data_IF_606660456470
#
_entry.id   IF_606660456470
#
_cell.length_a   1.000
_cell.length_b   1.000
_cell.length_c   1.000
_cell.angle_alpha   90.00
_cell.angle_beta   90.00
_cell.angle_gamma   90.00
#
_symmetry.space_group_name_H-M   'P 1'
#
loop_
_entity.id
_entity.type
_entity.pdbx_description
1 polymer ?
#
# COMPACT_ATOMS: atom_id res chain seq x y z
N UNK A 1 5.39 14.53 -16.53
CA UNK A 1 5.03 14.08 -17.71
C UNK A 1 4.15 14.69 -17.85
N UNK A 2 3.11 14.83 -16.59
CA UNK A 2 2.30 15.07 -16.11
C UNK A 2 1.35 16.44 -16.77
N UNK A 3 1.80 17.43 -17.23
CA UNK A 3 1.69 18.90 -17.81
C UNK A 3 1.61 18.62 -19.16
N UNK A 4 3.18 17.63 -20.02
CA UNK A 4 3.51 17.30 -21.23
C UNK A 4 2.00 16.57 -21.43
N UNK A 5 1.45 15.53 -21.00
CA UNK A 5 0.16 14.49 -21.46
C UNK A 5 -0.96 16.01 -21.81
N UNK A 6 -0.86 16.77 -20.91
CA UNK A 6 -2.72 17.48 -20.45
C UNK A 6 -2.61 18.41 -21.82
N UNK A 7 -1.50 18.96 -22.24
CA UNK A 7 -1.57 19.47 -23.45
C UNK A 7 -1.22 18.71 -24.74
N UNK A 8 -1.15 17.66 -24.74
CA UNK A 8 -1.72 16.20 -25.59
C UNK A 8 0.14 15.93 -26.00
N UNK A 9 0.79 15.88 -25.47
CA UNK A 9 2.22 15.51 -25.77
C UNK A 9 2.19 14.00 -25.79
N UNK A 10 2.94 13.39 -27.51
CA UNK A 10 3.21 12.01 -27.02
C UNK A 10 4.54 11.54 -26.58
N UNK A 11 4.48 11.14 -25.32
CA UNK A 11 5.80 10.73 -24.74
C UNK A 11 6.39 9.54 -25.52
N UNK A 12 5.99 8.49 -26.32
CA UNK A 12 6.37 7.73 -26.63
C UNK A 12 6.98 8.17 -28.11
N UNK A 13 6.17 9.21 -28.93
CA UNK A 13 7.16 9.58 -30.37
C UNK A 13 8.52 10.25 -29.52
N UNK A 14 8.13 10.85 -28.65
CA UNK A 14 9.28 11.69 -27.82
C UNK A 14 10.53 10.99 -27.80
N UNK A 15 10.46 9.80 -26.87
CA UNK A 15 11.25 8.79 -26.92
C UNK A 15 12.14 8.52 -28.19
N UNK A 16 11.34 7.86 -29.25
CA UNK A 16 11.89 7.29 -30.51
C UNK A 16 12.17 8.58 -31.45
N UNK A 17 12.04 9.87 -31.40
CA UNK A 17 12.60 10.74 -31.94
C UNK A 17 14.10 11.17 -31.11
N UNK A 18 14.06 10.97 -29.85
CA UNK A 18 15.35 11.43 -29.01
C UNK A 18 16.21 10.01 -29.48
N UNK A 19 15.90 8.73 -29.55
CA UNK A 19 17.00 7.77 -30.14
C UNK A 19 17.46 8.16 -31.64
N UNK A 20 16.50 8.39 -32.74
CA UNK A 20 16.83 8.59 -34.16
C UNK A 20 17.50 9.74 -34.08
N UNK A 21 17.79 10.81 -33.04
CA UNK A 21 18.52 11.88 -32.79
C UNK A 21 20.08 11.61 -32.68
N UNK A 22 20.33 10.23 -32.13
CA UNK A 22 21.00 10.62 -31.46
C UNK A 22 21.29 11.17 -29.54
N UNK A 23 20.41 11.85 -29.34
CA UNK A 23 20.33 12.47 -27.85
C UNK A 23 20.10 11.01 -26.82
N UNK A 24 19.38 9.85 -27.12
CA UNK A 24 19.70 9.10 -26.48
C UNK A 24 20.49 7.96 -26.92
N UNK A 25 20.81 7.12 -26.52
CA UNK A 25 21.09 5.70 -27.03
C UNK A 25 20.20 5.09 -27.34
N UNK A 26 20.37 4.05 -28.76
CA UNK A 26 19.30 3.20 -29.05
C UNK A 26 19.19 1.80 -28.04
N UNK A 27 19.78 1.12 -26.91
CA UNK A 27 19.82 0.15 -26.28
C UNK A 27 19.86 0.79 -25.03
N UNK A 28 19.44 1.99 -24.57
CA UNK A 28 19.08 2.58 -23.58
C UNK A 28 17.42 2.13 -23.49
N UNK A 29 17.32 1.53 -21.83
CA UNK A 29 15.88 1.64 -21.40
C UNK A 29 15.45 2.76 -21.14
N UNK A 30 14.34 3.50 -21.67
CA UNK A 30 13.78 4.95 -21.09
C UNK A 30 12.50 4.29 -20.71
N UNK A 31 12.05 3.77 -19.44
CA UNK A 31 10.33 3.74 -19.09
C UNK A 31 9.74 4.95 -18.91
N UNK A 32 8.36 4.94 -19.35
CA UNK A 32 7.47 6.01 -19.06
C UNK A 32 6.25 5.34 -18.48
N UNK A 33 5.59 6.27 -18.23
CA UNK A 33 4.18 6.26 -17.93
C UNK A 33 2.93 7.64 -18.24
N UNK A 34 2.12 7.15 -18.40
CA UNK A 34 0.92 7.80 -18.78
C UNK A 34 0.31 8.31 -16.90
N UNK A 35 0.63 9.43 -16.61
CA UNK A 35 0.59 9.87 -15.93
C UNK A 35 -0.09 11.67 -15.73
N UNK A 36 -1.28 11.96 -16.44
CA UNK A 36 -2.25 12.73 -16.90
C UNK A 36 -2.32 13.83 -15.46
N UNK A 37 -2.44 14.94 -15.58
CA UNK A 37 -2.82 15.77 -13.98
C UNK A 37 -4.39 15.68 -14.17
N UNK A 38 -4.90 15.59 -13.06
CA UNK A 38 -6.66 16.21 -12.75
C UNK A 38 -6.95 14.54 -13.22
N UNK A 39 -6.62 13.29 -13.46
CA UNK A 39 -7.07 12.11 -13.68
C UNK A 39 -7.33 11.25 -12.51
N UNK A 40 -7.10 11.72 -11.89
CA UNK A 40 -6.95 10.83 -10.50
C UNK A 40 -5.92 11.34 -9.21
N UNK A 41 -5.86 10.64 -8.49
CA UNK A 41 -4.61 11.04 -7.24
C UNK A 41 -3.35 10.29 -7.36
N UNK A 42 -2.53 10.46 -6.19
CA UNK A 42 -1.37 9.37 -5.86
C UNK A 42 -0.95 8.02 -6.15
N UNK A 43 -1.98 7.51 -5.49
CA UNK A 43 -2.52 6.27 -5.93
C UNK A 43 -2.34 5.75 -7.30
N UNK A 44 -3.21 6.63 -7.81
CA UNK A 44 -3.42 6.16 -9.37
C UNK A 44 -2.16 6.40 -9.88
N UNK A 45 -1.43 7.28 -9.95
CA UNK A 45 0.06 7.79 -10.32
C UNK A 45 0.80 6.69 -10.07
N UNK A 46 0.72 6.55 -8.81
CA UNK A 46 1.92 5.23 -8.41
C UNK A 46 1.22 4.13 -9.30
N UNK A 47 0.22 3.54 -9.98
CA UNK A 47 -0.23 2.13 -10.37
C UNK A 47 0.03 2.45 -11.83
N UNK A 48 -0.08 3.76 -12.59
CA UNK A 48 0.56 3.91 -13.56
C UNK A 48 2.20 4.22 -13.66
N UNK A 49 2.23 4.37 -13.01
CA UNK A 49 3.86 4.85 -13.03
C UNK A 49 4.65 3.00 -13.29
N UNK A 50 4.06 2.37 -11.85
CA UNK A 50 4.36 0.86 -11.85
C UNK A 50 4.59 0.00 -13.29
N UNK A 51 2.96 0.10 -13.55
CA UNK A 51 2.62 -0.90 -14.97
C UNK A 51 3.66 0.22 -16.04
N UNK A 52 3.88 1.17 -16.19
CA UNK A 52 4.59 1.80 -16.88
C UNK A 52 6.40 1.37 -16.91
N UNK A 53 6.68 1.32 -16.17
CA UNK A 53 7.66 0.44 -15.90
C UNK A 53 8.22 -0.72 -15.86
N UNK A 54 7.67 -1.50 -15.18
CA UNK A 54 7.48 -3.05 -15.06
C UNK A 54 7.09 -3.24 -16.75
N UNK A 55 6.37 -2.41 -17.29
CA UNK A 55 6.52 -3.10 -19.02
C UNK A 55 7.54 -2.49 -19.80
N UNK A 56 8.17 -1.93 -19.60
CA UNK A 56 9.52 -1.22 -20.54
C UNK A 56 10.60 -2.06 -20.33
N UNK A 57 10.84 -2.63 -19.03
CA UNK A 57 12.00 -3.09 -18.27
C UNK A 57 11.92 -4.53 -18.57
N UNK A 58 10.86 -5.12 -18.13
CA UNK A 58 10.17 -6.47 -18.46
C UNK A 58 10.13 -7.29 -20.13
N UNK A 59 9.73 -6.45 -20.66
CA UNK A 59 9.76 -6.44 -22.34
C UNK A 59 10.88 -7.69 -23.11
N UNK A 60 10.32 -8.79 -23.14
CA UNK A 60 11.28 -9.71 -23.98
C UNK A 60 11.80 -10.52 -22.68
N UNK A 61 11.96 -10.24 -21.56
CA UNK A 61 13.03 -11.12 -20.13
C UNK A 61 12.18 -12.00 -20.18
N UNK A 62 10.99 -12.76 -20.49
CA UNK A 62 10.51 -13.80 -19.98
C UNK A 62 12.05 -15.08 -20.32
N UNK A 63 12.06 -16.16 -19.34
CA UNK A 63 13.09 -16.89 -19.08
C UNK A 63 12.38 -18.11 -17.92
N UNK A 64 12.91 -18.96 -17.65
CA UNK A 64 12.83 -20.10 -16.67
C UNK A 64 12.40 -19.53 -15.48
N UNK A 65 11.51 -20.26 -14.58
CA UNK A 65 10.91 -19.52 -12.95
C UNK A 65 12.57 -19.64 -12.39
N UNK A 66 12.33 -18.94 -11.66
CA UNK A 66 13.33 -18.07 -10.72
C UNK A 66 13.29 -18.52 -9.42
N UNK A 67 11.66 -18.76 -9.20
CA UNK A 67 11.54 -19.32 -7.79
C UNK A 67 11.36 -18.34 -6.57
N UNK A 68 11.60 -17.21 -7.26
CA UNK A 68 11.20 -15.84 -6.10
C UNK A 68 9.77 -15.80 -5.73
N UNK A 69 9.27 -15.10 -4.99
CA UNK A 69 8.28 -14.51 -5.01
C UNK A 69 7.92 -13.14 -5.22
N UNK A 70 7.41 -12.40 -6.35
CA UNK A 70 7.27 -10.76 -6.15
C UNK A 70 6.26 -10.17 -5.08
N UNK A 71 6.62 -9.36 -3.79
CA UNK A 71 5.99 -8.37 -3.49
C UNK A 71 5.94 -6.96 -4.32
N UNK A 72 4.87 -6.48 -4.27
CA UNK A 72 3.91 -4.77 -4.69
C UNK A 72 3.37 -4.60 -3.48
N UNK A 73 4.15 -3.56 -2.56
CA UNK A 73 3.71 -2.81 -0.89
C UNK A 73 2.23 -2.70 -1.59
N UNK A 74 2.05 -1.85 -2.77
CA UNK A 74 1.52 -0.67 -3.35
C UNK A 74 2.27 1.03 -2.92
N UNK A 75 1.11 1.73 -3.02
CA UNK A 75 1.48 3.22 -2.21
C UNK A 75 1.50 3.12 -0.72
N UNK A 76 2.81 2.95 -0.18
CA UNK A 76 3.03 2.29 0.92
C UNK A 76 4.20 3.93 1.19
N UNK A 77 4.74 4.76 1.98
CA UNK A 77 6.14 5.44 2.46
C UNK A 77 6.22 5.00 4.36
N UNK A 78 5.72 3.90 4.51
CA UNK A 78 6.21 3.65 6.05
C UNK A 78 7.64 2.49 5.79
N UNK A 79 8.43 3.24 5.55
CA UNK A 79 9.93 2.54 5.39
C UNK A 79 9.88 1.03 6.55
N UNK A 80 9.24 1.07 8.02
CA UNK A 80 9.36 0.22 8.54
C UNK A 80 8.18 -0.91 7.74
N UNK A 81 7.38 -0.72 7.01
CA UNK A 81 6.34 -1.86 6.52
C UNK A 81 7.00 -2.65 5.50
N UNK A 82 8.12 -2.05 4.86
CA UNK A 82 9.13 -2.54 4.07
C UNK A 82 10.19 -3.43 4.50
N UNK A 83 10.59 -3.13 5.48
CA UNK A 83 11.62 -3.54 6.44
C UNK A 83 10.92 -5.25 7.04
N UNK A 84 9.68 -4.91 7.50
CA UNK A 84 8.78 -5.77 8.21
C UNK A 84 8.80 -6.85 7.13
N UNK A 85 8.10 -6.65 5.99
CA UNK A 85 7.29 -7.31 5.07
C UNK A 85 9.00 -8.38 4.38
N UNK A 86 10.09 -7.85 4.43
CA UNK A 86 11.49 -8.10 3.94
C UNK A 86 11.83 -9.72 5.35
N UNK A 87 11.48 -9.02 6.51
CA UNK A 87 11.86 -9.92 7.97
C UNK A 87 11.24 -10.92 7.69
N UNK A 88 9.92 -10.86 7.79
CA UNK A 88 8.94 -11.62 7.67
C UNK A 88 8.83 -12.56 6.46
N UNK A 89 9.32 -12.60 5.39
CA UNK A 89 9.27 -13.50 4.45
C UNK A 89 11.32 -14.13 4.31
N UNK A 90 12.16 -13.38 4.75
CA UNK A 90 13.57 -14.24 5.24
C UNK A 90 13.24 -15.19 6.28
N UNK A 91 12.52 -14.80 7.45
CA UNK A 91 12.36 -15.79 8.62
C UNK A 91 11.74 -17.01 7.80
N UNK A 92 10.26 -17.02 6.96
CA UNK A 92 9.89 -18.07 6.15
C UNK A 92 11.13 -18.68 5.26
N UNK A 93 12.09 -18.19 4.90
CA UNK A 93 13.17 -18.85 3.81
C UNK A 93 12.65 -18.67 2.66
N UNK A 94 11.87 -17.49 2.08
CA UNK A 94 11.01 -17.04 1.13
C UNK A 94 11.72 -16.17 -0.09
N UNK A 95 12.50 -16.73 -0.68
CA UNK A 95 12.94 -15.95 -1.77
C UNK A 95 11.72 -14.90 -2.37
N UNK A 96 12.45 -13.70 -2.58
CA UNK A 96 11.56 -12.70 -2.68
C UNK A 96 12.11 -11.57 -3.43
N UNK A 97 11.42 -10.36 -3.67
CA UNK A 97 11.65 -9.34 -4.79
C UNK A 97 10.44 -8.41 -4.45
N UNK A 98 11.25 -7.40 -3.72
CA UNK A 98 10.12 -6.35 -3.50
C UNK A 98 10.06 -5.29 -4.67
N UNK A 99 8.73 -5.06 -5.16
CA UNK A 99 8.92 -4.38 -6.18
C UNK A 99 7.77 -2.78 -5.53
N UNK A 100 8.30 -1.48 -5.88
CA UNK A 100 9.73 -1.41 -5.31
C UNK A 100 10.22 -0.59 -4.21
N UNK A 101 11.61 -1.29 -3.69
CA UNK A 101 11.60 -0.80 -2.27
C UNK A 101 11.95 0.41 -2.29
N UNK A 102 11.38 1.33 -1.52
CA UNK A 102 11.78 2.42 -1.34
C UNK A 102 12.18 2.59 0.15
N UNK A 103 12.28 1.34 1.13
CA UNK A 103 13.06 1.77 2.85
C UNK A 103 13.89 2.62 2.78
N UNK A 104 15.12 2.28 2.38
CA UNK A 104 16.23 2.87 2.11
C UNK A 104 16.53 4.25 1.34
N UNK A 105 15.67 4.63 0.37
CA UNK A 105 15.54 5.76 -0.01
C UNK A 105 15.13 6.68 0.72
N UNK A 106 14.27 6.61 1.65
CA UNK A 106 13.51 7.60 2.15
C UNK A 106 13.99 7.51 3.72
N UNK A 107 14.60 6.78 4.23
CA UNK A 107 15.23 6.97 5.40
C UNK A 107 16.62 5.82 5.75
N UNK A 108 17.70 6.63 4.98
CA UNK A 108 18.88 6.53 4.78
C UNK A 108 19.46 6.92 5.96
N UNK A 109 20.43 6.95 6.46
CA UNK A 109 21.34 7.77 7.44
C UNK A 109 22.40 8.51 6.31
N UNK A 110 22.41 9.93 6.93
CA UNK A 110 23.18 10.45 6.09
C UNK A 110 25.06 10.66 6.64
N UNK A 111 25.20 9.96 5.48
CA UNK A 111 26.89 9.52 6.27
C UNK A 111 28.16 10.77 6.01
N UNK A 112 27.78 11.91 5.23
CA UNK A 112 28.58 12.64 4.40
C UNK A 112 28.41 12.65 3.22
N UNK A 113 28.36 11.62 2.39
CA UNK A 113 28.92 11.03 0.77
C UNK A 113 26.93 11.41 0.06
N UNK A 114 27.42 12.24 -0.96
CA UNK A 114 26.30 12.22 -1.39
C UNK A 114 25.58 11.33 -2.38
N UNK A 115 24.32 10.11 -2.32
CA UNK A 115 23.96 9.33 -3.03
C UNK A 115 22.71 9.76 -3.63
N UNK A 116 22.57 9.81 -4.77
CA UNK A 116 21.11 10.25 -5.35
C UNK A 116 19.92 9.36 -5.01
N UNK A 117 20.45 8.28 -5.45
CA UNK A 117 19.32 6.96 -4.47
C UNK A 117 20.09 6.02 -3.90
N UNK A 118 20.10 6.10 -2.41
CA UNK A 118 20.62 4.97 -1.98
C UNK A 118 19.88 3.25 -2.11
N UNK A 119 19.87 2.27 -2.12
CA UNK A 119 19.43 1.38 -1.78
C UNK A 119 18.30 1.11 -2.73
N UNK A 120 17.17 0.78 -2.51
CA UNK A 120 16.09 0.16 -3.20
C UNK A 120 16.38 -0.97 -4.11
N UNK A 121 15.29 -1.45 -4.97
CA UNK A 121 15.26 -2.78 -5.78
C UNK A 121 16.13 -2.86 -6.68
N UNK A 122 17.06 -3.71 -7.24
CA UNK A 122 18.32 -3.57 -8.19
C UNK A 122 17.23 -3.69 -9.18
N UNK A 123 17.89 -3.37 -10.23
CA UNK A 123 17.36 -3.05 -11.72
C UNK A 123 17.43 -4.40 -12.15
N UNK A 124 18.48 -5.63 -12.09
CA UNK A 124 18.94 -6.86 -12.39
C UNK A 124 17.19 -7.44 -11.69
N UNK A 125 16.75 -7.11 -10.88
CA UNK A 125 15.92 -8.16 -9.81
C UNK A 125 14.86 -7.85 -10.48
N UNK A 126 14.64 -6.07 -10.30
CA UNK A 126 13.46 -5.98 -11.05
C UNK A 126 13.27 -6.21 -12.42
N UNK A 127 14.21 -6.36 -13.33
CA UNK A 127 13.93 -7.02 -14.66
C UNK A 127 13.54 -8.61 -15.15
N UNK A 128 14.16 -9.17 -13.72
CA UNK A 128 13.64 -10.23 -13.69
C UNK A 128 12.59 -11.25 -12.82
N UNK A 129 11.88 -10.08 -12.45
CA UNK A 129 10.44 -10.30 -12.10
C UNK A 129 9.22 -10.66 -12.57
N UNK A 130 9.95 -10.69 -13.70
CA UNK A 130 8.61 -11.17 -14.56
C UNK A 130 9.06 -12.91 -14.64
N UNK A 131 10.21 -13.86 -14.27
CA UNK A 131 10.28 -14.88 -13.93
C UNK A 131 10.30 -15.45 -12.96
N UNK A 132 9.37 -14.80 -12.00
CA UNK A 132 8.88 -15.13 -10.60
C UNK A 132 8.06 -16.05 -10.12
N UNK A 133 7.83 -17.49 -9.57
CA UNK A 133 6.78 -17.90 -9.00
C UNK A 133 5.14 -17.44 -9.01
N UNK A 134 5.25 -16.57 -8.36
CA UNK A 134 4.24 -15.21 -7.75
C UNK A 134 3.84 -13.58 -8.17
N UNK A 135 3.30 -13.17 -7.64
CA UNK A 135 3.01 -11.91 -7.68
C UNK A 135 2.20 -11.81 -6.79
N UNK A 136 2.56 -11.20 -5.57
CA UNK A 136 1.54 -10.79 -4.48
C UNK A 136 1.31 -9.10 -4.42
N UNK A 137 0.22 -8.50 -4.55
CA UNK A 137 0.06 -7.21 -3.95
C UNK A 137 -0.39 -7.03 -2.69
N UNK A 138 0.10 -6.21 -1.84
CA UNK A 138 -0.48 -5.90 -0.57
C UNK A 138 -1.28 -4.99 -0.44
N UNK A 139 -1.78 -4.25 -1.86
CA UNK A 139 -2.79 -3.02 -2.16
C UNK A 139 -3.60 -3.70 -3.20
N UNK A 140 -5.17 -3.41 -2.92
CA UNK A 140 -5.63 -3.88 -4.29
C UNK A 140 -5.90 -2.63 -5.32
N UNK A 141 -6.06 -1.43 -4.60
CA UNK A 141 -6.74 -0.07 -5.59
C UNK A 141 -5.45 0.62 -5.71
N UNK A 142 -4.05 0.69 -4.89
CA UNK A 142 -3.14 0.97 -5.59
C UNK A 142 -2.27 0.34 -6.77
N UNK A 143 -2.71 -0.86 -6.98
CA UNK A 143 -1.76 -1.75 -7.68
C UNK A 143 -3.08 -2.29 -9.07
N UNK A 144 -4.16 -1.98 -9.19
CA UNK A 144 -5.05 -2.64 -10.11
C UNK A 144 -4.37 -2.63 -11.66
N UNK A 145 -4.37 -1.50 -12.26
CA UNK A 145 -3.64 -1.59 -13.59
C UNK A 145 -2.22 -2.43 -13.84
N UNK A 146 -1.48 -2.48 -12.63
CA UNK A 146 -0.18 -2.91 -12.34
C UNK A 146 -0.43 -4.32 -12.34
N UNK A 147 -1.16 -5.32 -11.40
CA UNK A 147 -1.68 -6.52 -11.38
C UNK A 147 -2.53 -6.73 -12.81
N UNK A 148 -3.46 -6.09 -13.55
CA UNK A 148 -3.71 -6.77 -14.80
C UNK A 148 -2.94 -6.67 -15.35
N UNK A 149 -2.19 -5.87 -15.90
CA UNK A 149 -0.97 -6.52 -16.50
C UNK A 149 0.02 -7.18 -16.25
N UNK A 150 0.25 -7.51 -15.16
CA UNK A 150 1.17 -8.70 -14.42
C UNK A 150 -0.18 -10.29 -15.00
N UNK A 151 -1.20 -10.14 -14.95
CA UNK A 151 -1.99 -11.45 -15.31
C UNK A 151 -1.91 -11.21 -16.66
N UNK A 152 -1.74 -10.55 -17.46
CA UNK A 152 -2.12 -10.66 -18.62
C UNK A 152 -0.73 -10.70 -19.97
N UNK A 153 0.57 -10.19 -19.00
CA UNK A 153 1.62 -10.21 -19.83
C UNK A 153 2.65 -11.30 -19.16
N UNK A 154 2.77 -11.83 -17.80
CA UNK A 154 3.50 -12.61 -17.31
C UNK A 154 3.31 -13.85 -17.11
N UNK A 155 2.14 -14.18 -17.16
CA UNK A 155 1.32 -15.60 -17.04
C UNK A 155 1.23 -16.35 -15.45
N UNK A 156 1.98 -15.72 -14.82
CA UNK A 156 2.30 -16.68 -13.68
C UNK A 156 1.56 -16.46 -12.88
N UNK A 157 1.24 -17.10 -11.41
CA UNK A 157 0.24 -16.62 -10.43
C UNK A 157 0.29 -15.49 -9.87
N UNK A 158 -0.96 -14.69 -9.62
CA UNK A 158 -1.43 -13.35 -8.82
C UNK A 158 -2.20 -13.16 -7.76
N UNK A 159 -1.88 -12.58 -6.62
CA UNK A 159 -3.18 -12.12 -5.70
C UNK A 159 -2.84 -10.72 -5.54
N UNK A 160 -3.72 -10.39 -4.68
CA UNK A 160 -3.92 -9.00 -4.33
C UNK A 160 -4.68 -9.29 -2.53
N UNK A 161 -3.85 -8.80 -1.69
CA UNK A 161 -4.41 -8.84 -0.82
C UNK A 161 -4.63 -7.88 0.39
N UNK A 162 -5.56 -7.99 1.45
CA UNK A 162 -6.20 -6.92 2.26
C UNK A 162 -4.34 -6.41 2.66
N UNK A 163 -4.03 -5.32 2.93
CA UNK A 163 -3.07 -4.59 3.86
C UNK A 163 -2.67 -5.40 5.21
N UNK A 164 -1.47 -5.67 5.05
CA UNK A 164 -1.50 -7.37 6.65
C UNK A 164 -1.45 -6.11 7.63
N UNK A 165 -2.75 -5.54 8.31
CA UNK A 165 -3.10 -5.11 9.43
C UNK A 165 -3.75 -5.94 10.12
N UNK A 166 -3.55 -6.02 11.61
CA UNK A 166 -3.61 -6.90 12.60
C UNK A 166 -4.00 -8.16 11.96
N UNK A 167 -4.51 -8.93 12.91
CA UNK A 167 -3.89 -10.57 13.18
C UNK A 167 -4.65 -11.22 11.86
N UNK A 168 -5.83 -11.02 11.86
CA UNK A 168 -6.50 -11.73 10.50
C UNK A 168 -6.10 -11.47 9.13
N UNK A 169 -5.64 -9.92 8.41
CA UNK A 169 -5.01 -10.05 7.89
C UNK A 169 -3.72 -10.28 7.19
N UNK A 170 -2.80 -10.12 8.08
CA UNK A 170 -1.72 -11.43 8.64
C UNK A 170 -1.09 -12.23 8.01
N UNK A 171 -2.54 -12.72 8.83
CA UNK A 171 -2.67 -14.83 8.48
C UNK A 171 -2.91 -14.76 7.47
N UNK A 172 -4.02 -14.23 7.09
CA UNK A 172 -4.29 -14.34 5.27
C UNK A 172 -3.12 -14.24 4.79
N UNK A 173 -2.21 -13.37 4.49
CA UNK A 173 -1.15 -13.10 3.99
C UNK A 173 -0.08 -14.02 3.80
N UNK A 174 0.31 -14.83 5.43
CA UNK A 174 1.20 -15.79 5.63
C UNK A 174 0.65 -17.11 4.84
N UNK A 175 -0.73 -17.34 4.62
CA UNK A 175 -1.24 -18.45 4.06
C UNK A 175 -1.32 -17.97 2.90
N UNK A 176 -1.27 -17.19 1.87
CA UNK A 176 -1.03 -16.88 0.09
C UNK A 176 0.54 -17.67 0.36
N UNK A 177 1.27 -16.66 1.21
CA UNK A 177 2.79 -17.69 1.26
C UNK A 177 2.90 -18.80 0.80
N UNK A 178 2.46 -19.55 2.29
CA UNK A 178 2.28 -20.82 2.47
C UNK A 178 1.65 -21.44 0.66
N UNK A 179 0.56 -21.11 0.44
CA UNK A 179 0.17 -21.91 -0.43
C UNK A 179 1.22 -21.57 -1.58
N UNK A 180 1.92 -20.67 -2.05
CA UNK A 180 2.31 -20.25 -3.39
C UNK A 180 3.40 -21.25 -3.53
N UNK A 181 4.43 -20.92 -2.13
CA UNK A 181 5.45 -21.10 -2.16
C UNK A 181 5.85 -23.04 -1.36
N UNK A 182 4.64 -23.59 -0.73
CA UNK A 182 4.84 -24.48 -0.03
C UNK A 182 5.48 -24.72 1.52
N UNK A 183 5.98 -23.18 1.90
CA UNK A 183 7.07 -23.16 2.70
C UNK A 183 5.53 -23.33 3.98
N UNK A 184 5.93 -24.05 5.54
CA UNK A 184 5.36 -23.74 6.60
C UNK A 184 5.64 -22.49 7.55
N UNK A 185 4.92 -21.95 7.80
CA UNK A 185 5.16 -20.67 8.81
C UNK A 185 5.87 -21.55 10.14
N UNK A 186 7.17 -20.70 10.85
CA UNK A 186 8.36 -20.90 11.19
C UNK A 186 7.27 -20.65 12.83
N UNK A 187 7.83 -21.72 13.91
CA UNK A 187 7.68 -21.33 14.97
C UNK A 187 7.88 -19.36 15.77
N UNK A 188 8.93 -19.12 15.14
CA UNK A 188 8.90 -17.32 15.11
C UNK A 188 8.32 -16.58 14.88
N UNK A 189 7.32 -16.76 13.98
CA UNK A 189 6.44 -16.47 13.95
C UNK A 189 4.97 -16.68 14.30
N UNK A 190 4.62 -18.00 14.56
CA UNK A 190 3.70 -18.23 15.58
C UNK A 190 3.59 -17.60 16.98
N UNK A 191 5.19 -17.43 17.37
CA UNK A 191 5.43 -17.08 18.91
C UNK A 191 5.23 -15.15 18.92
N UNK A 192 5.54 -14.21 17.77
CA UNK A 192 5.14 -13.14 17.29
C UNK A 192 3.76 -12.67 17.21
N UNK A 193 3.30 -13.67 16.25
CA UNK A 193 1.15 -13.84 16.44
C UNK A 193 0.97 -13.98 17.77
N UNK A 194 1.36 -14.63 18.54
CA UNK A 194 1.06 -15.14 20.10
C UNK A 194 1.28 -13.88 20.95
N UNK A 195 2.54 -13.10 20.71
CA UNK A 195 2.91 -11.73 21.43
C UNK A 195 1.64 -10.54 20.85
N UNK A 196 1.66 -10.62 19.72
CA UNK A 196 0.56 -9.51 19.29
C UNK A 196 -0.85 -10.14 19.84
N UNK A 197 -1.09 -11.09 19.75
CA UNK A 197 -2.79 -11.57 20.45
C UNK A 197 -2.73 -10.67 21.92
N UNK A 198 -1.98 -11.39 22.29
CA UNK A 198 -1.32 -11.11 24.02
C UNK A 198 -1.72 -9.02 24.29
N UNK A 199 -1.33 -8.64 23.50
CA UNK A 199 -1.01 -7.10 23.72
C UNK A 199 -2.65 -6.76 23.04
N UNK A 200 -3.02 -7.03 21.69
CA UNK A 200 -4.56 -6.97 22.06
C UNK A 200 -5.53 -7.06 23.08
N UNK A 201 -5.28 -8.23 23.62
CA UNK A 201 -6.38 -8.67 24.89
C UNK A 201 -5.74 -7.35 25.66
N UNK A 202 -4.72 -6.73 26.26
CA UNK A 202 -4.02 -6.08 27.36
C UNK A 202 -4.82 -4.32 26.86
N UNK A 203 -4.72 -3.93 25.81
CA UNK A 203 -5.24 -2.88 24.95
C UNK A 203 -6.88 -3.26 24.84
N UNK A 204 -7.43 -4.20 24.76
CA UNK A 204 -8.49 -4.42 24.15
C UNK A 204 -10.09 -3.58 24.91
N UNK A 205 -9.67 -3.19 26.32
CA UNK A 205 -10.74 -2.86 27.05
C UNK A 205 -10.78 -1.17 27.72
N UNK A 206 -9.61 -0.76 25.90
CA UNK A 206 -9.23 0.65 26.01
C UNK A 206 -9.78 1.05 24.26
N UNK A 207 -10.13 0.07 23.48
CA UNK A 207 -10.73 0.39 22.12
C UNK A 207 -11.96 -0.52 22.13
N UNK A 208 -12.30 -1.03 22.84
CA UNK A 208 -14.17 -2.11 22.76
C UNK A 208 -14.97 -1.08 22.96
N UNK A 209 -15.51 -0.98 22.13
CA UNK A 209 -17.20 0.27 21.87
C UNK A 209 -17.00 1.49 21.91
N UNK A 210 -15.42 1.83 21.05
CA UNK A 210 -14.91 3.23 21.05
C UNK A 210 -15.44 2.91 19.69
N UNK A 211 -15.99 4.29 19.09
CA UNK A 211 -16.00 5.10 18.12
C UNK A 211 -15.01 6.11 17.58
N UNK A 212 -14.81 5.54 16.12
CA UNK A 212 -14.09 5.76 15.31
C UNK A 212 -14.91 7.11 13.84
N UNK A 213 -13.63 7.63 13.45
CA UNK A 213 -13.70 8.34 12.35
C UNK A 213 -12.68 8.13 11.72
N UNK A 214 -12.49 7.72 10.40
CA UNK A 214 -11.43 7.50 9.63
C UNK A 214 -11.21 8.37 8.67
N UNK A 215 -10.11 8.72 7.85
CA UNK A 215 -9.99 9.43 6.57
C UNK A 215 -8.78 9.12 6.17
N UNK A 216 -8.77 8.59 5.15
CA UNK A 216 -7.38 7.75 3.98
C UNK A 216 -7.61 7.07 2.64
N UNK A 217 -6.82 6.30 2.48
CA UNK A 217 -7.00 6.07 1.05
C UNK A 217 -7.62 4.57 1.03
N UNK A 218 -8.11 3.99 -0.07
CA UNK A 218 -8.76 2.83 -0.08
C UNK A 218 -8.34 1.80 0.82
N UNK A 219 -7.00 1.57 0.16
CA UNK A 219 -6.41 0.47 0.85
C UNK A 219 -6.29 -0.01 2.21
N UNK A 220 -5.74 1.39 2.69
CA UNK A 220 -4.90 1.77 4.11
C UNK A 220 -6.42 1.64 5.25
N UNK A 221 -7.66 2.04 4.35
CA UNK A 221 -8.89 2.17 5.34
C UNK A 221 -9.70 0.91 5.04
N UNK A 222 -9.58 -0.15 4.30
CA UNK A 222 -9.96 -1.10 3.91
C UNK A 222 -9.32 -2.43 5.77
N UNK A 223 -8.12 -2.21 5.92
CA UNK A 223 -7.24 -2.79 6.36
C UNK A 223 -7.45 -2.44 8.04
N UNK A 224 -7.75 -0.74 8.05
CA UNK A 224 -7.73 -0.79 9.52
C UNK A 224 -9.50 -0.77 9.70
N UNK A 225 -10.40 -0.74 9.23
CA UNK A 225 -11.13 -1.22 9.43
C UNK A 225 -11.24 -2.47 9.91
N UNK A 226 -11.35 -3.51 8.91
CA UNK A 226 -10.88 -4.94 9.57
C UNK A 226 -9.62 -5.15 10.61
N UNK A 227 -8.84 -4.31 11.59
CA UNK A 227 -8.27 -4.14 12.33
C UNK A 227 -9.01 -3.51 13.53
N UNK A 228 -9.40 -2.63 13.31
CA UNK A 228 -10.56 -2.22 14.45
C UNK A 228 -11.47 -2.95 14.99
N UNK A 229 -12.56 -3.31 13.77
CA UNK A 229 -13.52 -4.83 14.36
C UNK A 229 -12.58 -5.56 15.01
N UNK A 230 -11.61 -6.04 14.56
CA UNK A 230 -11.04 -7.45 15.48
C UNK A 230 -10.87 -7.21 17.31
N UNK A 231 -10.66 -5.46 17.11
CA UNK A 231 -10.44 -4.75 18.50
C UNK A 231 -11.64 -4.37 19.04
N UNK A 232 -12.89 -4.98 18.64
CA UNK A 232 -14.04 -4.61 19.46
C UNK A 232 -14.15 -3.03 18.80
N UNK A 233 -13.62 -1.90 18.30
CA UNK A 233 -13.95 -0.81 17.74
C UNK A 233 -14.68 -0.51 16.95
N UNK A 234 -15.67 0.48 17.07
CA UNK A 234 -16.56 0.75 15.64
C UNK A 234 -16.72 1.63 14.86
N UNK A 235 -15.69 1.85 13.82
CA UNK A 235 -15.65 2.42 12.44
C UNK A 235 -16.80 3.44 11.89
N UNK A 236 -17.28 4.37 12.91
CA UNK A 236 -18.93 4.83 12.28
C UNK A 236 -18.35 5.70 11.30
N UNK A 237 -17.87 6.67 10.71
CA UNK A 237 -17.59 7.66 9.50
C UNK A 237 -15.86 7.07 8.97
N UNK A 238 -16.70 6.81 7.80
CA UNK A 238 -15.43 6.23 6.76
C UNK A 238 -15.46 6.86 6.02
N UNK A 239 -14.33 8.43 5.63
CA UNK A 239 -14.19 8.69 4.80
C UNK A 239 -13.17 8.19 3.35
N UNK A 240 -13.63 8.12 2.32
CA UNK A 240 -12.30 7.88 1.13
C UNK A 240 -12.45 8.85 0.21
N UNK A 241 -11.07 9.73 -0.31
CA UNK A 241 -11.61 10.90 -0.67
C UNK A 241 -11.19 10.67 -2.07
N UNK A 242 -10.56 9.40 -2.46
CA UNK A 242 -10.56 9.32 -3.43
C UNK A 242 -11.29 7.63 -4.02
N UNK A 243 -12.16 7.05 -3.13
CA UNK A 243 -12.53 5.96 -3.14
C UNK A 243 -14.06 6.17 -4.03
N UNK A 244 -14.42 5.54 -4.74
CA UNK A 244 -15.69 5.05 -5.92
C UNK A 244 -16.36 4.21 -5.28
N UNK A 245 -17.18 3.57 -5.81
CA UNK A 245 -18.34 3.10 -5.88
C UNK A 245 -18.15 1.04 -5.36
N UNK A 246 -17.13 0.64 -5.97
CA UNK A 246 -16.16 -0.12 -5.60
C UNK A 246 -15.82 -0.18 -4.64
N UNK A 247 -14.74 0.67 -3.95
CA UNK A 247 -14.44 1.18 -2.30
C UNK A 247 -16.04 0.67 -1.51
N UNK A 248 -16.82 1.47 -1.89
CA UNK A 248 -18.22 1.67 -0.65
C UNK A 248 -18.22 0.07 -0.70
N UNK A 249 -18.51 -0.61 -1.88
CA UNK A 249 -19.12 -2.26 -1.73
C UNK A 249 -18.13 -2.82 -1.16
N UNK A 250 -17.10 -3.06 -1.60
CA UNK A 250 -15.77 -3.43 -0.36
C UNK A 250 -16.04 -3.17 1.05
N UNK A 251 -16.45 -1.95 1.35
CA UNK A 251 -16.12 -1.18 2.81
C UNK A 251 -17.17 -1.91 3.30
N UNK A 252 -18.64 -1.97 2.50
CA UNK A 252 -19.61 -2.53 3.59
C UNK A 252 -19.67 -4.08 3.74
N UNK A 253 -19.27 -4.78 2.33
CA UNK A 253 -18.91 -5.96 2.89
C UNK A 253 -17.91 -6.54 3.69
N UNK A 254 -17.06 -5.68 4.14
CA UNK A 254 -15.98 -5.79 5.53
C UNK A 254 -16.94 -6.29 6.61
N UNK A 255 -17.52 -4.51 6.87
CA UNK A 255 -18.48 -4.02 7.84
C UNK A 255 -19.46 -5.14 8.30
N UNK A 256 -20.11 -5.60 7.05
CA UNK A 256 -20.76 -6.70 7.28
C UNK A 256 -21.03 -7.70 8.22
N UNK A 257 -19.32 -8.51 8.14
CA UNK A 257 -18.72 -9.55 8.92
C UNK A 257 -18.65 -9.41 10.25
N UNK A 258 -19.22 -7.74 11.02
CA UNK A 258 -19.18 -8.06 12.26
C UNK A 258 -20.23 -7.34 12.72
N UNK A 259 -20.21 -7.11 14.13
CA UNK A 259 -21.67 -6.60 14.97
C UNK A 259 -21.10 -5.45 15.10
N UNK A 260 -19.56 -4.88 15.09
CA UNK A 260 -19.27 -3.61 15.45
C UNK A 260 -18.90 -2.46 13.82
N UNK A 261 -19.11 -3.46 13.04
CA UNK A 261 -19.39 -2.75 11.56
C UNK A 261 -20.48 -2.13 11.47
N UNK A 262 -21.55 -2.07 12.03
CA UNK A 262 -23.43 -2.57 12.19
C UNK A 262 -23.49 -0.61 11.62
N UNK A 263 -23.15 0.15 12.59
CA UNK A 263 -22.84 1.72 12.74
C UNK A 263 -22.01 2.13 11.44
N UNK A 264 -21.50 1.47 10.58
CA UNK A 264 -20.45 2.12 9.72
C UNK A 264 -21.07 2.65 8.80
N UNK A 265 -20.40 4.21 8.00
CA UNK A 265 -21.42 4.86 7.20
C UNK A 265 -19.70 4.93 6.08
N UNK A 266 -20.02 5.19 5.12
CA UNK A 266 -19.02 4.83 4.09
C UNK A 266 -19.47 6.00 3.18
N UNK A 267 -18.11 6.48 2.73
CA UNK A 267 -18.54 8.18 2.42
C UNK A 267 -17.40 7.84 0.72
N UNK A 268 -17.35 7.35 -0.55
CA UNK A 268 -16.29 7.87 -0.88
C UNK A 268 -16.58 9.17 -1.55
N UNK A 269 -15.72 9.52 -2.30
CA UNK A 269 -15.42 10.74 -3.13
C UNK A 269 -15.52 12.18 -2.04
N UNK A 270 -15.81 11.73 -0.41
CA UNK A 270 -15.88 13.04 -0.14
C UNK A 270 -14.72 13.41 0.88
N UNK A 271 -14.60 14.67 0.98
CA UNK A 271 -13.37 15.67 1.63
C UNK A 271 -13.25 15.53 3.35
N UNK A 272 -12.66 15.91 3.73
CA UNK A 272 -12.22 15.94 5.09
C UNK A 272 -13.22 17.24 5.61
N UNK A 273 -13.40 18.15 5.02
CA UNK A 273 -14.49 19.47 5.07
C UNK A 273 -16.11 18.27 5.68
N UNK A 274 -16.62 17.58 4.74
CA UNK A 274 -17.59 16.77 4.54
C UNK A 274 -17.56 15.84 6.22
N UNK A 275 -16.17 15.21 6.45
CA UNK A 275 -16.01 14.25 7.55
C UNK A 275 -16.25 15.47 9.13
N UNK A 276 -15.79 16.44 9.01
CA UNK A 276 -15.59 17.55 9.63
C UNK A 276 -17.23 17.63 10.53
N UNK A 277 -18.20 18.19 9.28
CA UNK A 277 -19.28 17.94 9.72
C UNK A 277 -19.97 17.08 9.87
N UNK A 278 -20.28 15.81 9.61
CA UNK A 278 -20.24 14.59 10.73
C UNK A 278 -19.69 14.70 12.09
N UNK A 279 -18.13 14.87 12.58
CA UNK A 279 -18.27 14.59 13.12
C UNK A 279 -19.03 15.73 14.77
N UNK A 280 -19.41 16.78 14.17
CA UNK A 280 -20.12 17.58 14.53
C UNK A 280 -21.74 17.27 15.05
N UNK A 281 -21.86 16.58 14.08
CA UNK A 281 -23.53 15.93 14.24
C UNK A 281 -23.50 14.90 15.01
N UNK A 282 -22.49 14.30 14.59
CA UNK A 282 -22.19 12.63 15.20
C UNK A 282 -21.33 12.27 15.89
N UNK A 283 -20.78 12.80 16.73
CA UNK A 283 -19.55 12.74 17.72
C UNK A 283 -18.89 11.12 17.84
N UNK A 284 -17.87 11.01 18.15
CA UNK A 284 -16.64 10.06 17.92
C UNK A 284 -15.61 9.83 18.99
N UNK A 285 -15.18 9.09 19.70
CA UNK A 285 -13.98 8.90 20.46
C UNK A 285 -12.68 9.11 20.03
N UNK A 286 -12.45 9.14 18.68
CA UNK A 286 -11.29 9.00 18.09
C UNK A 286 -11.26 9.09 16.40
N UNK A 287 -10.32 10.03 15.62
CA UNK A 287 -10.06 9.88 14.82
C UNK A 287 -8.58 9.73 14.31
N UNK A 288 -8.87 9.09 13.17
CA UNK A 288 -8.19 7.93 12.35
C UNK A 288 -7.29 9.31 11.21
N UNK A 289 -6.56 9.62 10.97
CA UNK A 289 -6.00 10.21 9.86
C UNK A 289 -4.63 10.50 9.64
N UNK A 290 -4.38 11.08 8.52
CA UNK A 290 -3.20 11.55 8.05
C UNK A 290 -2.78 13.23 8.89
N UNK A 291 -1.61 13.76 8.66
CA UNK A 291 -1.21 14.98 9.27
C UNK A 291 -2.42 16.20 8.90
N UNK A 292 -2.97 16.23 8.15
CA UNK A 292 -4.17 17.07 7.87
C UNK A 292 -5.71 17.39 8.86
N UNK A 293 -5.34 15.84 9.43
CA UNK A 293 -6.46 15.70 10.20
C UNK A 293 -6.26 16.52 11.63
N UNK A 294 -5.36 16.73 11.68
CA UNK A 294 -5.14 17.72 13.01
C UNK A 294 -5.63 19.12 12.79
N UNK A 295 -6.21 19.47 11.84
CA UNK A 295 -7.04 20.78 12.04
C UNK A 295 -8.66 20.00 12.10
N UNK A 296 -9.02 18.61 12.14
CA UNK A 296 -10.43 18.71 12.64
C UNK A 296 -10.11 18.19 14.25
N UNK A 297 -9.35 17.73 14.31
CA UNK A 297 -8.64 17.01 16.22
C UNK A 297 -9.09 18.50 16.85
N UNK A 298 -8.13 19.48 16.26
CA UNK A 298 -8.48 20.68 16.86
C UNK A 298 -10.01 21.72 17.09
N UNK A 299 -10.54 21.66 16.10
CA UNK A 299 -11.76 22.08 15.70
C UNK A 299 -12.63 21.31 16.35
N UNK A 300 -12.92 20.01 16.71
CA UNK A 300 -13.99 18.87 17.13
C UNK A 300 -13.53 18.29 18.72
N UNK A 301 -11.99 18.66 19.33
CA UNK A 301 -11.33 18.23 20.02
C UNK A 301 -11.08 16.82 20.69
N UNK A 302 -11.75 16.08 19.09
CA UNK A 302 -11.44 14.66 18.92
C UNK A 302 -9.80 13.53 18.94
N UNK A 303 -9.61 13.04 19.69
CA UNK A 303 -7.90 12.69 19.84
C UNK A 303 -7.45 11.76 18.38
N UNK A 304 -6.75 12.36 18.10
CA UNK A 304 -6.37 12.02 16.78
C UNK A 304 -4.86 10.71 16.82
N UNK A 305 -5.35 9.94 16.02
CA UNK A 305 -4.13 8.43 15.71
C UNK A 305 -3.83 9.10 14.47
N UNK A 306 -2.62 9.16 13.88
CA UNK A 306 -2.09 9.88 12.58
C UNK A 306 -1.84 8.36 12.52
N UNK A 307 -2.62 8.06 11.21
CA UNK A 307 -1.77 6.94 10.21
C UNK A 307 -2.27 7.26 8.97
N UNK A 308 -1.21 7.39 7.48
CA UNK A 308 -2.00 7.46 6.14
C UNK A 308 -0.66 8.52 5.73
N UNK A 309 -0.89 8.59 4.63
CA UNK A 309 -0.41 10.11 3.67
C UNK A 309 -1.06 10.99 3.35
N UNK A 310 -0.20 12.62 3.71
CA UNK A 310 1.01 12.80 3.72
C UNK A 310 1.26 12.73 5.79
N UNK A 311 2.25 12.27 6.26
CA UNK A 311 2.79 12.22 7.34
C UNK A 311 3.71 13.77 7.30
N UNK A 312 3.74 14.54 7.98
CA UNK A 312 4.58 15.94 8.07
C UNK A 312 4.90 16.67 9.38
N UNK A 313 4.15 16.13 10.17
CA UNK A 313 4.45 16.33 11.34
C UNK A 313 4.94 15.62 12.36
N UNK A 314 4.98 14.32 12.22
CA UNK A 314 5.30 13.02 12.96
C UNK A 314 6.35 12.11 11.98
N UNK A 315 7.18 12.62 11.14
CA UNK A 315 7.89 11.76 10.51
C UNK A 315 8.39 10.24 11.04
N UNK A 316 8.89 10.54 11.86
CA UNK A 316 9.36 9.26 12.97
C UNK A 316 8.36 7.78 12.68
N UNK A 317 6.70 8.23 12.89
CA UNK A 317 6.08 7.17 13.03
C UNK A 317 6.03 5.93 10.95
N UNK A 318 6.77 6.88 10.18
CA UNK A 318 7.19 6.36 8.95
C UNK A 318 7.94 4.94 9.43
N UNK A 319 9.30 5.11 9.96
CA UNK A 319 9.76 3.86 10.49
C UNK A 319 9.56 2.89 11.30
N UNK A 320 7.89 2.82 12.22
CA UNK A 320 7.52 1.97 12.35
C UNK A 320 6.67 1.33 11.30
N UNK A 321 6.71 -0.60 11.85
CA UNK A 321 5.77 -1.13 10.73
C UNK A 321 4.30 -0.74 11.27
N UNK A 322 3.36 -0.59 10.50
CA UNK A 322 2.09 -0.88 10.83
C UNK A 322 1.26 -2.12 10.61
N UNK A 323 2.00 -2.97 9.54
CA UNK A 323 1.80 -4.47 8.90
C UNK A 323 2.45 -5.41 9.94
N UNK A 324 2.05 -6.39 9.48
CA UNK A 324 2.63 -7.79 10.61
C UNK A 324 2.25 -8.07 11.50
N UNK A 325 2.77 -8.50 12.70
CA UNK A 325 2.61 -9.12 13.88
C UNK A 325 2.82 -8.17 15.06
#
# INVERSE_FOLDING_TARGET
TCMAEVIGDDLNAFIKQAKEKGVIPNDMLVPFAHTPSFVGSYTTGYDNMMKGILSTITAGKKKEPNGKVNIIPGFDTYTGNYREIKRLLDIMGVKHTILADVSDIYDSPNNGEYKLYPGGTPLADAMDSINAAATIALQKYSTFKTMEFIGKEWTHQKTSVLSPIGIKNTDSFFEDIRRITGKTVPQEIEDERGRAVDAMIDSHPYVHGKRFALVGDSDLLLGLISFLMEMGGIPVHIVCTMGDKKFEEDAYSLLSKSPFGAEGKVYAGKDMWHLRSLMFTEPVDFLIGNSYAKFLWKDTGTPLIRIGFPLFDRHHLHRYPIIGY
#
